data_IF_247515049569
#
_entry.id   IF_247515049569
#
_cell.length_a   1.000
_cell.length_b   1.000
_cell.length_c   1.000
_cell.angle_alpha   90.00
_cell.angle_beta   90.00
_cell.angle_gamma   90.00
#
_symmetry.space_group_name_H-M   'P 1'
#
loop_
_entity.id
_entity.type
_entity.pdbx_description
1 polymer ?
#
# COMPACT_ATOMS: atom_id res chain seq x y z
N UNK A 1 -23.96 -36.63 33.58
CA UNK A 1 -24.95 -35.93 33.06
C UNK A 1 -25.32 -34.72 33.30
N UNK A 2 -24.95 -33.58 33.23
CA UNK A 2 -24.93 -32.97 31.77
C UNK A 2 -23.90 -31.58 31.13
N UNK A 3 -23.31 -31.87 30.13
CA UNK A 3 -22.85 -31.30 29.63
C UNK A 3 -22.51 -29.09 29.49
N UNK A 4 -21.00 -28.96 29.56
CA UNK A 4 -20.83 -27.63 29.01
C UNK A 4 -22.04 -26.85 27.72
N UNK A 5 -22.30 -25.37 28.31
CA UNK A 5 -23.00 -24.79 27.06
C UNK A 5 -22.01 -22.65 27.78
N UNK A 6 -21.62 -22.38 26.90
CA UNK A 6 -21.21 -21.01 26.45
C UNK A 6 -20.58 -20.28 27.31
N UNK A 7 -18.96 -20.59 26.57
CA UNK A 7 -18.63 -20.03 25.15
C UNK A 7 -18.73 -18.09 25.83
N UNK A 8 -17.35 -18.25 26.41
CA UNK A 8 -16.67 -16.83 26.23
C UNK A 8 -16.35 -16.97 24.68
N UNK A 9 -16.93 -17.15 23.63
CA UNK A 9 -17.07 -16.18 22.62
C UNK A 9 -16.22 -14.95 23.14
N UNK A 10 -14.90 -14.54 23.53
CA UNK A 10 -14.55 -13.37 23.08
C UNK A 10 -14.56 -13.17 21.32
N UNK A 11 -15.33 -11.94 21.03
CA UNK A 11 -15.92 -11.24 19.87
C UNK A 11 -14.19 -10.78 19.39
N UNK A 12 -13.35 -11.72 18.77
CA UNK A 12 -12.25 -10.73 17.96
C UNK A 12 -13.41 -10.30 17.33
N UNK A 13 -13.45 -9.06 17.43
CA UNK A 13 -13.78 -7.55 17.18
C UNK A 13 -12.92 -7.63 15.56
N UNK A 14 -13.53 -8.04 14.68
CA UNK A 14 -13.13 -8.18 13.36
C UNK A 14 -12.69 -6.74 13.54
N UNK A 15 -11.28 -6.49 13.53
CA UNK A 15 -10.56 -4.83 13.75
C UNK A 15 -10.63 -4.72 12.28
N UNK A 16 -11.59 -3.33 12.28
CA UNK A 16 -11.70 -2.91 11.00
C UNK A 16 -10.44 -2.60 10.37
N UNK A 17 -10.00 -2.63 9.01
CA UNK A 17 -9.09 -2.50 7.83
C UNK A 17 -8.37 -1.04 8.20
N UNK A 18 -8.79 -0.06 9.20
CA UNK A 18 -8.19 1.51 9.21
C UNK A 18 -8.07 1.50 10.66
N UNK A 19 -8.10 0.36 11.42
CA UNK A 19 -7.87 0.42 12.77
C UNK A 19 -6.40 -0.69 13.00
N UNK A 20 -6.70 -2.02 11.92
CA UNK A 20 -5.22 -2.73 11.78
C UNK A 20 -4.37 -1.50 11.23
N UNK A 21 -4.81 -0.79 10.04
CA UNK A 21 -3.91 -0.09 9.16
C UNK A 21 -3.16 0.99 10.21
N UNK A 22 -3.85 1.35 11.12
CA UNK A 22 -3.33 2.55 12.40
C UNK A 22 -2.92 1.98 13.12
N UNK A 23 -2.74 0.36 13.66
CA UNK A 23 -2.29 -0.22 14.53
C UNK A 23 -0.51 -0.19 14.50
N UNK A 24 0.00 1.02 14.80
CA UNK A 24 1.79 0.67 14.63
C UNK A 24 2.49 -0.32 15.53
N UNK A 25 1.56 -0.81 16.07
CA UNK A 25 2.17 -2.22 17.24
C UNK A 25 3.25 -3.17 15.74
N UNK A 26 3.01 -3.26 14.71
CA UNK A 26 3.69 -4.29 14.06
C UNK A 26 3.83 -5.70 14.35
N UNK A 27 3.16 -5.86 15.27
CA UNK A 27 2.74 -7.57 15.92
C UNK A 27 2.20 -8.47 14.98
N UNK A 28 1.36 -8.28 14.26
CA UNK A 28 0.60 -9.05 13.24
C UNK A 28 0.83 -8.93 12.10
N UNK A 29 1.77 -9.75 10.71
CA UNK A 29 1.60 -8.89 9.43
C UNK A 29 0.57 -8.90 8.84
N UNK A 30 0.57 -7.20 8.93
CA UNK A 30 -0.69 -6.32 8.00
C UNK A 30 -0.13 -6.44 6.43
N UNK A 31 0.60 -6.47 6.27
CA UNK A 31 1.03 -6.28 4.91
C UNK A 31 0.23 -7.14 3.87
N UNK A 32 0.26 -8.47 4.33
CA UNK A 32 0.07 -9.89 3.60
C UNK A 32 -1.41 -9.74 3.95
N UNK A 33 -2.59 -9.32 4.62
CA UNK A 33 -3.91 -9.18 4.50
C UNK A 33 -4.56 -7.91 4.06
N UNK A 34 -3.45 -6.96 3.66
CA UNK A 34 -3.99 -5.44 3.32
C UNK A 34 -3.46 -5.47 1.67
N UNK A 35 -2.42 -6.39 1.36
CA UNK A 35 -1.44 -5.56 0.16
C UNK A 35 -2.26 -4.89 -0.73
N UNK A 36 -3.39 -5.62 -1.26
CA UNK A 36 -4.36 -4.79 -2.24
C UNK A 36 -4.93 -3.68 -2.13
N UNK A 37 -5.20 -3.27 -0.30
CA UNK A 37 -5.41 -2.13 0.04
C UNK A 37 -4.43 -0.92 -0.01
N UNK A 38 -3.34 -1.40 0.40
CA UNK A 38 -2.34 -1.09 0.52
C UNK A 38 -1.76 -0.36 -0.70
N UNK A 39 -1.79 -1.09 -2.05
CA UNK A 39 -1.94 -0.99 -3.18
C UNK A 39 -2.50 -0.14 -4.17
N UNK A 40 -3.92 0.04 -3.54
CA UNK A 40 -4.60 1.20 -4.16
C UNK A 40 -4.47 2.15 -3.35
N UNK A 41 -4.51 2.02 -2.28
CA UNK A 41 -3.90 3.69 -1.36
C UNK A 41 -2.73 4.19 -2.27
N UNK A 42 -1.88 3.72 -2.35
CA UNK A 42 -0.39 4.17 -2.81
C UNK A 42 -0.93 4.80 -4.61
N UNK A 43 -1.48 3.74 -4.61
CA UNK A 43 -1.98 4.33 -6.82
C UNK A 43 -2.84 5.38 -6.76
N UNK A 44 -3.95 5.36 -5.87
CA UNK A 44 -4.52 6.88 -5.74
C UNK A 44 -3.55 8.24 -5.27
N UNK A 45 -2.87 7.91 -4.01
CA UNK A 45 -1.87 9.27 -4.03
C UNK A 45 -1.15 9.52 -4.56
N UNK A 46 -0.23 8.58 -5.44
CA UNK A 46 0.38 9.21 -6.71
C UNK A 46 -0.41 9.77 -7.56
N UNK A 47 -1.51 9.30 -8.04
CA UNK A 47 -2.61 9.93 -9.20
C UNK A 47 -2.87 11.22 -8.81
N UNK A 48 -3.46 11.58 -7.40
CA UNK A 48 -3.42 12.52 -7.01
C UNK A 48 -2.11 13.63 -6.71
N UNK A 49 -0.93 13.36 -6.15
CA UNK A 49 0.40 13.76 -6.87
C UNK A 49 0.29 14.42 -7.95
N UNK A 50 0.15 13.73 -9.21
CA UNK A 50 -0.08 13.42 -10.27
C UNK A 50 -0.68 14.88 -11.09
N UNK A 51 -2.03 14.63 -10.45
CA UNK A 51 -2.89 15.85 -10.50
C UNK A 51 -2.28 17.05 -10.31
N UNK A 52 -1.99 17.19 -9.38
CA UNK A 52 -1.70 18.53 -8.10
C UNK A 52 -0.74 19.40 -9.26
N UNK A 53 0.29 17.94 -9.78
CA UNK A 53 1.38 18.59 -10.17
C UNK A 53 1.13 19.23 -11.77
N UNK A 54 0.30 18.42 -12.25
CA UNK A 54 -0.60 18.85 -13.57
C UNK A 54 -1.14 20.31 -13.39
N UNK A 55 -1.50 20.45 -12.16
CA UNK A 55 -2.35 21.87 -11.76
C UNK A 55 -1.20 23.13 -11.51
N UNK A 56 -0.38 22.51 -11.35
CA UNK A 56 0.79 23.74 -10.64
C UNK A 56 1.39 24.26 -12.03
N UNK A 57 2.00 23.02 -13.15
CA UNK A 57 1.56 23.57 -14.64
C UNK A 57 1.08 24.61 -15.09
N UNK A 58 -0.22 25.10 -14.82
CA UNK A 58 -1.46 25.82 -15.15
C UNK A 58 -0.65 26.93 -14.50
N UNK A 59 -0.12 27.36 -13.46
CA UNK A 59 0.14 28.25 -12.70
C UNK A 59 1.62 28.83 -13.76
N UNK A 60 2.33 28.25 -14.44
CA UNK A 60 3.38 28.67 -15.04
C UNK A 60 3.02 29.32 -16.14
N UNK A 61 1.68 29.24 -16.50
CA UNK A 61 1.34 30.25 -17.98
C UNK A 61 1.00 32.09 -17.53
N UNK A 62 0.86 32.06 -16.23
CA UNK A 62 1.58 33.80 -15.31
C UNK A 62 2.63 34.21 -15.81
N UNK A 63 3.82 33.08 -15.75
CA UNK A 63 4.62 34.03 -16.55
C UNK A 63 4.91 34.06 -17.91
N UNK A 64 4.13 33.87 -18.87
CA UNK A 64 4.11 33.76 -19.85
C UNK A 64 3.37 32.40 -21.15
N UNK A 65 3.15 32.44 -22.27
CA UNK A 65 2.57 31.51 -23.14
C UNK A 65 3.74 30.15 -23.02
N UNK A 66 5.28 30.17 -23.65
CA UNK A 66 6.02 29.83 -23.95
C UNK A 66 6.53 29.15 -22.44
N UNK A 67 6.63 29.74 -21.07
CA UNK A 67 6.86 29.04 -20.28
C UNK A 67 5.77 28.14 -19.94
N UNK A 68 4.69 28.38 -19.84
CA UNK A 68 3.43 27.68 -19.38
C UNK A 68 3.51 26.52 -20.13
N UNK A 69 3.88 26.55 -21.58
CA UNK A 69 3.93 25.67 -22.65
C UNK A 69 5.05 24.05 -22.11
N UNK A 70 6.31 24.67 -21.84
CA UNK A 70 7.21 24.13 -21.79
C UNK A 70 7.18 23.07 -20.69
N UNK A 71 6.78 23.78 -19.40
CA UNK A 71 6.41 23.23 -18.11
C UNK A 71 4.95 22.24 -18.16
N UNK A 72 4.14 22.89 -19.07
CA UNK A 72 2.56 21.27 -19.45
C UNK A 72 3.51 20.02 -20.21
N UNK A 73 4.06 20.31 -21.23
CA UNK A 73 5.14 19.47 -21.94
C UNK A 73 5.99 18.51 -21.34
N UNK A 74 6.45 19.14 -20.35
CA UNK A 74 7.78 18.60 -19.41
C UNK A 74 7.37 18.03 -18.52
N UNK A 75 6.33 18.06 -17.56
CA UNK A 75 5.90 17.41 -16.59
C UNK A 75 4.82 16.21 -17.41
N UNK A 76 3.88 16.41 -18.68
CA UNK A 76 3.40 15.07 -19.68
C UNK A 76 4.57 14.44 -19.75
N UNK A 77 5.37 14.24 -20.01
CA UNK A 77 6.59 13.03 -20.02
C UNK A 77 7.23 13.24 -18.91
N UNK A 78 7.62 13.89 -18.41
CA UNK A 78 8.86 13.32 -17.09
C UNK A 78 7.66 13.26 -15.56
N UNK A 79 6.57 13.70 -15.84
CA UNK A 79 5.62 13.59 -14.60
C UNK A 79 5.05 12.32 -14.73
N UNK A 80 3.89 12.19 -16.01
CA UNK A 80 3.94 10.61 -16.28
C UNK A 80 4.68 10.14 -16.22
N UNK A 81 6.04 9.59 -16.49
CA UNK A 81 6.77 8.86 -16.44
C UNK A 81 7.25 8.08 -14.73
N UNK A 82 7.28 9.78 -14.23
CA UNK A 82 7.81 9.44 -13.07
C UNK A 82 6.65 8.91 -11.83
N UNK A 83 5.38 9.30 -12.24
CA UNK A 83 4.19 8.27 -11.66
C UNK A 83 4.18 6.94 -11.88
N UNK A 84 4.28 6.53 -13.33
CA UNK A 84 4.35 5.26 -13.42
C UNK A 84 5.64 4.69 -13.04
N UNK A 85 6.76 4.97 -12.83
CA UNK A 85 7.93 4.21 -11.88
C UNK A 85 7.82 3.98 -10.51
N UNK A 86 6.77 5.03 -9.86
CA UNK A 86 6.14 4.82 -8.84
C UNK A 86 4.95 3.68 -8.46
N UNK A 87 4.41 3.68 -9.49
CA UNK A 87 3.29 3.12 -9.28
C UNK A 87 3.88 1.04 -9.70
N UNK A 88 4.42 1.22 -10.06
CA UNK A 88 5.89 -0.42 -10.66
C UNK A 88 6.52 -0.28 -9.34
N UNK A 89 7.27 0.69 -8.81
CA UNK A 89 7.71 0.33 -7.61
C UNK A 89 7.04 0.44 -6.51
N UNK A 90 5.81 0.58 -5.65
CA UNK A 90 4.93 0.25 -5.01
C UNK A 90 4.65 -1.02 -5.21
N UNK A 91 4.31 -1.79 -6.57
CA UNK A 91 3.75 -3.09 -6.92
C UNK A 91 4.67 -4.14 -6.44
N UNK A 92 6.31 -3.67 -7.14
CA UNK A 92 7.13 -4.64 -6.77
C UNK A 92 7.80 -4.74 -5.43
N UNK A 93 7.65 -3.88 -4.48
CA UNK A 93 7.89 -3.29 -3.11
C UNK A 93 7.08 -4.25 -2.44
N UNK A 94 5.69 -4.34 -2.78
CA UNK A 94 4.32 -4.88 -2.23
C UNK A 94 4.18 -6.12 -2.07
N UNK A 95 4.60 -6.97 -3.72
CA UNK A 95 5.13 -8.38 -3.89
C UNK A 95 6.52 -8.98 -3.34
N UNK A 96 7.64 -8.00 -3.20
CA UNK A 96 8.78 -8.32 -2.43
C UNK A 96 8.39 -8.74 -0.96
N UNK A 97 7.78 -7.67 -0.06
CA UNK A 97 6.82 -7.91 0.64
C UNK A 97 6.25 -9.17 1.31
N UNK A 98 5.27 -9.46 0.60
CA UNK A 98 4.37 -10.93 0.67
C UNK A 98 5.20 -11.75 0.64
N UNK A 99 5.91 -11.45 -0.39
CA UNK A 99 7.12 -12.84 -0.49
C UNK A 99 7.49 -13.39 0.34
N UNK A 100 8.36 -12.58 0.68
CA UNK A 100 9.25 -12.25 2.26
C UNK A 100 8.87 -13.30 3.23
N UNK A 101 7.40 -12.14 4.03
CA UNK A 101 6.99 -12.51 5.16
C UNK A 101 6.49 -14.09 4.50
N UNK A 102 6.13 -14.80 3.48
CA UNK A 102 5.66 -16.06 3.36
C UNK A 102 6.14 -17.22 3.56
N UNK A 103 7.70 -16.92 2.67
CA UNK A 103 8.75 -17.24 3.26
C UNK A 103 9.19 -17.39 4.70
N UNK A 104 9.03 -16.31 5.72
CA UNK A 104 9.54 -16.81 7.00
C UNK A 104 8.49 -17.59 7.53
N UNK A 105 7.16 -17.23 7.12
CA UNK A 105 6.09 -18.35 7.37
C UNK A 105 6.59 -19.92 7.16
N UNK A 106 6.56 -19.88 5.81
CA UNK A 106 6.77 -21.50 5.68
C UNK A 106 8.53 -21.76 6.63
N UNK A 107 8.70 -21.24 6.66
CA UNK A 107 10.17 -21.59 7.61
C UNK A 107 10.04 -22.08 9.21
N UNK A 108 9.35 -21.45 9.43
CA UNK A 108 8.12 -21.88 11.01
C UNK A 108 8.04 -22.66 10.65
N UNK A 109 7.43 -23.30 9.90
CA UNK A 109 5.90 -24.39 9.71
C UNK A 109 6.96 -25.38 9.60
N UNK A 110 7.96 -25.64 8.92
CA UNK A 110 9.43 -26.52 9.00
C UNK A 110 9.67 -26.60 10.23
N UNK A 111 10.26 -25.81 11.20
CA UNK A 111 10.86 -25.94 12.05
C UNK A 111 9.98 -26.41 13.32
N UNK A 112 8.54 -26.25 13.16
CA UNK A 112 7.31 -26.51 13.96
C UNK A 112 7.62 -28.46 13.53
N UNK A 113 7.14 -28.89 12.51
CA UNK A 113 7.19 -30.10 11.93
C UNK A 113 8.09 -30.87 12.23
N UNK A 114 9.64 -30.24 12.14
CA UNK A 114 10.62 -31.10 13.40
C UNK A 114 11.02 -31.37 14.36
N UNK A 115 10.22 -30.61 14.94
CA UNK A 115 9.79 -30.48 16.58
C UNK A 115 8.73 -31.46 17.26
N UNK A 116 8.02 -32.03 16.19
CA UNK A 116 6.96 -33.16 16.61
C UNK A 116 7.71 -34.58 15.97
#
# INVERSE_FOLDING_TARGET
MTSNFNAAQSKQTADGFFSALFDFSFSQYITLKFARVIYLISAVLIGLFWVFGLLMTLAAFANGFGSGLLALIGFLIVGTAAALFWLIGARVTLEFMVSAIKTAQNTSEIADAQRR
#
